data_IF_123181001807
#
_entry.id   IF_123181001807
#
_cell.length_a   1.000
_cell.length_b   1.000
_cell.length_c   1.000
_cell.angle_alpha   90.00
_cell.angle_beta   90.00
_cell.angle_gamma   90.00
#
_symmetry.space_group_name_H-M   'P 1'
#
loop_
_entity.id
_entity.type
_entity.pdbx_description
1 polymer ?
#
# COMPACT_ATOMS: atom_id res chain seq x y z
N UNK A 1 -36.08 10.41 48.05
CA UNK A 1 -34.71 10.60 47.82
C UNK A 1 -34.19 8.86 47.75
N UNK A 2 -33.65 8.63 46.67
CA UNK A 2 -33.55 6.99 46.66
C UNK A 2 -32.24 6.99 46.48
N UNK A 3 -31.29 6.34 47.20
CA UNK A 3 -30.13 6.00 46.95
C UNK A 3 -29.36 4.59 46.82
N UNK A 4 -29.13 4.76 45.50
CA UNK A 4 -28.57 2.98 45.34
C UNK A 4 -27.11 3.62 45.54
N UNK A 5 -26.32 2.90 46.01
CA UNK A 5 -24.58 2.63 46.65
C UNK A 5 -23.93 2.26 45.42
N UNK A 6 -22.96 2.70 44.80
CA UNK A 6 -21.89 2.29 43.90
C UNK A 6 -21.32 1.13 43.55
N UNK A 7 -21.86 0.73 42.57
CA UNK A 7 -20.75 -0.57 42.07
C UNK A 7 -19.39 -0.65 41.88
N UNK A 8 -18.78 -1.38 42.40
CA UNK A 8 -17.30 -1.00 42.71
C UNK A 8 -16.96 -2.17 41.21
N UNK A 9 -16.32 -1.44 39.85
CA UNK A 9 -15.80 -2.10 39.28
C UNK A 9 -14.59 -3.06 39.59
N UNK A 10 -14.49 -4.19 39.94
CA UNK A 10 -14.22 -5.45 39.65
C UNK A 10 -12.98 -5.52 38.68
N UNK A 11 -11.47 -5.43 38.35
CA UNK A 11 -10.78 -5.68 37.64
C UNK A 11 -10.36 -6.93 37.24
N UNK A 12 -11.18 -6.22 35.40
CA UNK A 12 -10.94 -8.03 35.11
C UNK A 12 -9.71 -8.61 34.72
N UNK A 13 -8.69 -9.95 35.32
CA UNK A 13 -7.73 -10.84 35.36
C UNK A 13 -7.26 -10.71 33.56
N UNK A 14 -6.49 -10.02 33.74
CA UNK A 14 -5.12 -9.76 32.44
C UNK A 14 -5.03 -10.84 32.32
N UNK A 15 -6.08 -11.45 30.78
CA UNK A 15 -5.47 -12.77 30.24
C UNK A 15 -3.72 -12.43 29.81
N UNK A 16 -2.89 -13.42 30.74
CA UNK A 16 -1.55 -13.36 30.19
C UNK A 16 -1.26 -14.16 29.13
N UNK A 17 -1.04 -13.52 27.92
CA UNK A 17 -1.15 -13.84 26.66
C UNK A 17 0.57 -14.87 26.54
N UNK A 18 0.72 -16.01 26.62
CA UNK A 18 1.25 -16.93 26.43
C UNK A 18 2.33 -16.88 25.49
N UNK A 19 3.17 -16.27 25.71
CA UNK A 19 4.60 -16.09 24.89
C UNK A 19 4.42 -17.82 23.80
N UNK A 20 5.02 -17.30 22.37
CA UNK A 20 5.25 -18.75 22.18
C UNK A 20 6.69 -19.17 22.58
N UNK A 21 6.85 -19.99 22.85
CA UNK A 21 8.12 -20.65 23.82
C UNK A 21 9.19 -20.66 22.27
N UNK A 22 10.09 -20.24 22.41
CA UNK A 22 11.16 -20.48 20.88
C UNK A 22 11.86 -21.50 21.03
N UNK A 23 11.75 -22.73 20.04
CA UNK A 23 11.90 -23.92 19.92
C UNK A 23 13.13 -24.05 20.37
N UNK A 24 14.00 -23.16 20.57
CA UNK A 24 15.60 -22.90 20.63
C UNK A 24 15.62 -23.17 22.55
N UNK A 25 14.82 -23.23 23.32
CA UNK A 25 14.76 -23.18 24.48
C UNK A 25 13.91 -25.07 24.71
N UNK A 26 13.60 -25.84 24.02
CA UNK A 26 12.66 -27.24 24.17
C UNK A 26 14.21 -27.88 24.88
N UNK A 27 15.18 -27.74 24.92
CA UNK A 27 16.26 -28.65 25.94
C UNK A 27 16.62 -28.12 27.00
N UNK A 28 16.57 -26.82 26.99
CA UNK A 28 17.25 -26.02 28.33
C UNK A 28 16.64 -26.64 29.48
N UNK A 29 15.70 -26.81 29.77
CA UNK A 29 14.48 -27.31 30.95
C UNK A 29 15.64 -28.28 31.55
N UNK A 30 15.79 -29.43 30.61
CA UNK A 30 17.05 -30.42 31.00
C UNK A 30 18.19 -30.36 31.40
N UNK A 31 18.76 -29.20 30.97
CA UNK A 31 19.99 -28.36 30.97
C UNK A 31 19.73 -28.17 32.51
N UNK A 32 19.05 -27.01 32.72
CA UNK A 32 19.36 -26.70 34.30
C UNK A 32 18.75 -27.70 35.38
N UNK A 33 17.83 -28.87 35.08
CA UNK A 33 17.74 -29.55 36.31
C UNK A 33 19.11 -30.83 36.45
N UNK A 34 19.66 -31.03 35.09
CA UNK A 34 20.95 -31.90 35.27
C UNK A 34 22.34 -31.39 35.88
N UNK A 35 22.12 -29.83 35.75
CA UNK A 35 23.28 -28.86 36.17
C UNK A 35 23.17 -28.62 37.34
N UNK A 36 21.94 -28.16 37.84
CA UNK A 36 21.27 -28.29 39.49
C UNK A 36 21.84 -29.90 40.17
N UNK A 37 21.27 -31.01 39.55
CA UNK A 37 21.31 -32.32 40.65
C UNK A 37 22.99 -32.21 40.89
N UNK A 38 23.89 -31.84 39.60
CA UNK A 38 25.22 -32.48 40.04
C UNK A 38 25.86 -31.54 40.46
N UNK A 39 25.47 -29.85 40.97
CA UNK A 39 25.57 -28.99 41.63
C UNK A 39 25.27 -29.71 43.69
N UNK A 40 24.50 -29.42 43.41
CA UNK A 40 23.16 -30.51 44.88
C UNK A 40 24.29 -31.66 45.18
N UNK A 41 24.56 -32.52 44.79
CA UNK A 41 25.21 -33.89 44.75
C UNK A 41 26.36 -33.68 45.19
N UNK A 42 27.26 -32.30 44.39
CA UNK A 42 28.66 -32.07 44.88
C UNK A 42 29.08 -31.39 46.25
N UNK A 43 27.54 -30.35 46.61
CA UNK A 43 27.59 -29.43 47.77
C UNK A 43 27.05 -30.09 48.88
N UNK A 44 25.90 -30.92 48.44
CA UNK A 44 25.21 -31.42 49.56
C UNK A 44 24.99 -32.87 49.73
N UNK A 45 24.89 -33.70 48.79
CA UNK A 45 25.15 -35.01 48.25
C UNK A 45 24.82 -35.91 49.66
N UNK A 46 25.66 -35.79 50.75
CA UNK A 46 25.85 -37.04 51.76
C UNK A 46 25.03 -36.34 52.88
N UNK A 47 24.71 -35.21 53.10
CA UNK A 47 23.98 -34.39 54.24
C UNK A 47 22.96 -34.26 54.36
N UNK A 48 22.44 -34.07 52.83
CA UNK A 48 20.91 -33.27 52.44
C UNK A 48 19.93 -34.56 53.06
N UNK A 49 18.84 -33.71 53.48
CA UNK A 49 17.65 -34.73 54.16
C UNK A 49 16.56 -34.28 53.17
N UNK A 50 16.58 -33.79 52.05
CA UNK A 50 16.24 -33.57 51.32
C UNK A 50 16.43 -33.32 49.49
N UNK A 51 15.47 -33.93 48.47
CA UNK A 51 16.03 -33.99 47.10
C UNK A 51 16.18 -32.51 46.37
N UNK A 52 17.02 -32.81 45.77
CA UNK A 52 17.17 -31.80 45.13
C UNK A 52 15.79 -30.73 44.26
N UNK A 53 14.73 -31.92 43.54
CA UNK A 53 13.08 -31.56 43.52
C UNK A 53 12.72 -30.40 44.06
N UNK A 54 13.18 -30.72 45.46
CA UNK A 54 12.49 -29.82 46.59
C UNK A 54 13.25 -28.11 46.80
N UNK A 55 14.27 -28.11 45.98
CA UNK A 55 15.08 -26.88 46.01
C UNK A 55 14.37 -26.15 44.79
N UNK A 56 15.09 -26.88 43.41
CA UNK A 56 15.04 -26.14 41.72
C UNK A 56 14.51 -27.87 41.29
N UNK A 57 13.78 -27.92 40.57
CA UNK A 57 13.21 -28.89 40.05
C UNK A 57 12.20 -28.11 38.41
N UNK A 58 11.35 -29.40 37.60
CA UNK A 58 10.94 -28.71 36.35
C UNK A 58 10.14 -27.98 36.47
N UNK A 59 9.24 -27.17 37.82
CA UNK A 59 8.48 -26.61 37.33
C UNK A 59 9.02 -25.17 37.63
N UNK A 60 10.23 -25.15 38.45
CA UNK A 60 11.42 -24.03 38.08
C UNK A 60 12.11 -23.57 36.85
N UNK A 61 12.43 -24.95 36.17
CA UNK A 61 13.11 -24.67 35.18
C UNK A 61 12.04 -24.12 34.20
N UNK A 62 10.84 -24.59 34.02
CA UNK A 62 9.99 -24.11 32.79
C UNK A 62 9.53 -22.54 32.85
N UNK A 63 9.61 -22.27 34.42
CA UNK A 63 9.43 -21.05 34.70
C UNK A 63 10.43 -19.84 34.10
N UNK A 64 11.38 -20.27 33.98
CA UNK A 64 12.82 -19.62 33.51
C UNK A 64 12.70 -19.38 32.01
N UNK A 65 12.49 -21.01 31.52
CA UNK A 65 12.30 -21.08 30.17
C UNK A 65 11.78 -19.99 29.75
N UNK A 66 10.06 -20.13 30.01
CA UNK A 66 8.91 -18.71 29.87
C UNK A 66 9.53 -17.48 29.37
N UNK A 67 10.60 -17.70 30.68
CA UNK A 67 11.01 -15.68 31.20
C UNK A 67 12.03 -15.82 30.60
N UNK A 68 12.77 -16.41 29.74
CA UNK A 68 13.77 -16.73 29.32
C UNK A 68 14.60 -15.44 28.85
N UNK A 69 13.97 -14.60 28.05
CA UNK A 69 13.98 -13.62 27.17
C UNK A 69 13.99 -11.83 28.01
N UNK A 70 13.37 -11.94 28.84
CA UNK A 70 13.25 -11.14 29.98
C UNK A 70 14.02 -11.18 31.18
N UNK A 71 15.13 -12.04 30.96
CA UNK A 71 16.30 -12.36 32.68
C UNK A 71 17.42 -11.77 31.37
N UNK A 72 17.91 -10.34 32.00
CA UNK A 72 19.00 -9.58 32.07
C UNK A 72 19.46 -9.73 33.07
N UNK A 73 19.73 -10.29 34.24
CA UNK A 73 19.95 -10.47 35.99
C UNK A 73 19.85 -11.10 36.61
N UNK A 74 20.86 -11.45 37.49
CA UNK A 74 20.81 -12.13 38.41
C UNK A 74 19.59 -11.79 39.18
N UNK A 75 19.25 -10.45 39.55
CA UNK A 75 17.88 -9.66 40.34
C UNK A 75 16.64 -10.04 39.37
N UNK A 76 16.75 -9.84 38.17
CA UNK A 76 15.52 -10.74 37.56
C UNK A 76 14.91 -12.06 37.62
N UNK A 77 16.27 -12.87 37.26
CA UNK A 77 15.73 -14.45 37.94
C UNK A 77 15.74 -14.93 38.73
N UNK A 78 16.20 -14.06 39.81
CA UNK A 78 15.57 -14.33 41.26
C UNK A 78 14.17 -13.66 41.57
N UNK A 79 13.49 -12.68 40.65
CA UNK A 79 12.10 -12.24 40.99
C UNK A 79 11.40 -13.45 40.01
N UNK A 80 11.98 -13.93 38.83
CA UNK A 80 11.26 -15.31 38.28
C UNK A 80 11.09 -16.53 39.39
N UNK A 81 12.24 -16.96 39.99
CA UNK A 81 12.11 -17.70 40.83
C UNK A 81 10.81 -17.65 42.07
N UNK A 82 11.27 -16.49 43.25
CA UNK A 82 10.22 -15.93 43.52
C UNK A 82 10.21 -16.44 45.24
N UNK A 83 11.65 -16.23 45.66
CA UNK A 83 11.20 -16.73 47.23
C UNK A 83 13.57 -16.56 47.47
N UNK A 84 13.52 -16.90 48.67
CA UNK A 84 15.08 -17.30 48.97
C UNK A 84 15.53 -18.47 48.01
N UNK A 85 16.49 -18.14 47.90
CA UNK A 85 17.11 -19.53 47.13
C UNK A 85 18.45 -19.83 47.96
N UNK A 86 18.86 -21.12 47.35
CA UNK A 86 20.05 -21.82 48.26
C UNK A 86 21.08 -21.24 47.31
N UNK A 87 22.45 -20.69 48.68
CA UNK A 87 23.04 -20.10 48.22
C UNK A 87 23.99 -20.59 46.57
N UNK A 88 24.58 -19.86 46.06
CA UNK A 88 24.74 -20.16 45.08
C UNK A 88 24.27 -20.48 43.79
N UNK A 89 22.95 -20.99 44.27
CA UNK A 89 22.01 -21.33 42.92
C UNK A 89 21.41 -20.20 41.61
N UNK A 90 21.88 -18.98 42.35
CA UNK A 90 21.21 -17.77 41.11
C UNK A 90 22.64 -17.86 40.23
N UNK A 91 23.92 -17.68 41.19
CA UNK A 91 24.94 -18.07 40.37
C UNK A 91 24.81 -19.14 38.95
N UNK A 92 24.79 -20.34 39.76
CA UNK A 92 24.95 -21.13 38.82
C UNK A 92 23.77 -21.26 37.52
N UNK A 93 22.75 -20.76 37.83
CA UNK A 93 21.18 -20.89 36.83
C UNK A 93 21.68 -19.65 36.16
N UNK A 94 22.07 -18.56 36.45
CA UNK A 94 22.39 -16.96 35.63
C UNK A 94 23.71 -17.80 34.76
N UNK A 95 24.70 -18.38 34.91
CA UNK A 95 25.87 -18.60 34.41
C UNK A 95 25.51 -19.65 33.29
N UNK A 96 24.64 -20.93 33.61
CA UNK A 96 23.98 -21.54 32.32
C UNK A 96 23.14 -20.70 30.87
N UNK A 97 22.52 -19.60 31.58
CA UNK A 97 21.91 -18.46 30.95
C UNK A 97 22.65 -18.14 29.99
N UNK A 98 23.74 -17.19 30.48
CA UNK A 98 24.66 -17.02 29.80
C UNK A 98 25.44 -17.69 28.76
N UNK A 99 25.93 -19.33 29.02
CA UNK A 99 26.87 -20.01 28.19
C UNK A 99 25.94 -20.21 27.03
N UNK A 100 24.30 -20.22 27.35
CA UNK A 100 23.00 -20.90 26.21
C UNK A 100 23.24 -19.87 25.25
N UNK A 101 23.12 -18.45 25.98
CA UNK A 101 23.50 -17.32 25.08
C UNK A 101 24.01 -16.79 24.57
N UNK A 102 25.66 -17.17 24.83
CA UNK A 102 27.28 -16.99 24.33
C UNK A 102 27.15 -17.93 22.89
N UNK A 103 26.41 -19.36 23.31
CA UNK A 103 26.21 -20.73 22.53
C UNK A 103 26.18 -19.87 21.09
N UNK A 104 26.29 -20.79 20.17
CA UNK A 104 26.59 -20.41 18.06
C UNK A 104 24.81 -20.58 17.72
N UNK A 105 24.25 -21.40 18.31
CA UNK A 105 22.71 -21.77 18.05
C UNK A 105 22.22 -20.69 18.20
N UNK A 106 22.02 -20.07 19.41
CA UNK A 106 21.95 -18.52 20.17
C UNK A 106 22.07 -17.28 19.03
N UNK A 107 22.98 -17.41 19.16
CA UNK A 107 23.78 -16.19 17.91
C UNK A 107 23.20 -16.41 16.71
N UNK A 108 23.05 -17.84 15.63
CA UNK A 108 22.75 -17.65 14.89
C UNK A 108 21.24 -17.17 14.55
N UNK A 109 20.47 -18.06 15.78
CA UNK A 109 18.86 -17.31 15.92
C UNK A 109 19.07 -15.78 16.21
N UNK A 110 19.40 -14.98 16.39
CA UNK A 110 19.41 -13.90 16.71
C UNK A 110 19.52 -13.13 15.59
N UNK A 111 21.18 -13.54 15.06
CA UNK A 111 21.23 -12.99 13.38
C UNK A 111 20.13 -13.16 12.56
N UNK A 112 19.29 -14.57 12.79
CA UNK A 112 18.33 -14.62 11.68
C UNK A 112 16.93 -13.73 11.98
N UNK A 113 16.85 -13.25 12.66
CA UNK A 113 16.01 -12.82 13.40
C UNK A 113 16.06 -11.37 12.41
N UNK A 114 17.03 -10.98 13.18
CA UNK A 114 17.46 -9.76 12.57
C UNK A 114 17.38 -9.55 11.21
N UNK A 115 17.81 -10.53 10.40
CA UNK A 115 17.94 -10.10 8.99
C UNK A 115 16.35 -10.45 8.39
N UNK A 116 15.35 -11.45 9.17
CA UNK A 116 14.10 -11.38 8.73
C UNK A 116 13.19 -10.25 9.40
N UNK A 117 13.59 -9.48 9.89
CA UNK A 117 13.12 -8.16 10.23
C UNK A 117 14.00 -7.27 9.30
N UNK A 118 15.02 -6.99 8.63
CA UNK A 118 15.76 -6.07 8.17
C UNK A 118 14.92 -6.79 6.68
N UNK A 119 14.57 -7.57 6.38
CA UNK A 119 14.29 -7.71 4.92
C UNK A 119 12.35 -7.64 4.96
N UNK A 120 11.81 -7.82 6.34
CA UNK A 120 10.48 -6.85 6.31
C UNK A 120 10.30 -5.65 6.23
N UNK A 121 11.30 -5.08 6.64
CA UNK A 121 11.17 -3.85 6.54
C UNK A 121 11.56 -3.39 5.27
N UNK A 122 12.21 -3.80 4.76
CA UNK A 122 13.00 -3.70 3.42
C UNK A 122 12.12 -3.63 2.46
N UNK A 123 11.02 -4.65 2.44
CA UNK A 123 10.26 -5.16 1.58
C UNK A 123 8.61 -3.82 2.03
N UNK A 124 8.63 -3.41 2.95
CA UNK A 124 7.61 -2.67 3.04
C UNK A 124 8.37 -1.45 2.38
N UNK A 125 9.09 -0.68 3.06
CA UNK A 125 9.66 0.00 2.09
C UNK A 125 9.51 0.17 0.29
N UNK A 126 10.17 -1.03 0.01
CA UNK A 126 10.03 -1.20 -2.00
C UNK A 126 8.85 -1.00 -2.07
N UNK A 127 7.65 -1.33 -1.58
CA UNK A 127 6.44 -1.48 -1.72
C UNK A 127 5.77 0.41 -1.47
N UNK A 128 5.62 0.54 -0.75
CA UNK A 128 5.44 2.40 -0.18
C UNK A 128 5.69 3.00 -1.77
N UNK A 129 7.11 2.66 -1.91
CA UNK A 129 7.81 3.36 -3.10
C UNK A 129 6.87 2.89 -4.26
N UNK A 130 6.64 2.16 -4.67
CA UNK A 130 6.00 1.16 -5.91
C UNK A 130 4.59 1.85 -5.94
N UNK A 131 3.86 2.01 -4.46
CA UNK A 131 2.47 2.53 -4.33
C UNK A 131 2.75 3.69 -4.69
N UNK A 132 3.97 4.64 -4.26
CA UNK A 132 3.68 6.42 -4.99
C UNK A 132 4.21 5.95 -6.11
N UNK A 133 5.24 5.51 -6.99
CA UNK A 133 5.30 5.87 -7.99
C UNK A 133 3.69 5.46 -8.80
N UNK A 134 3.34 4.77 -8.56
CA UNK A 134 2.09 4.23 -9.61
C UNK A 134 0.85 5.73 -9.44
N UNK A 135 0.99 6.28 -8.23
CA UNK A 135 0.02 7.31 -7.72
C UNK A 135 0.30 8.44 -8.24
N UNK A 136 1.96 8.66 -8.76
CA UNK A 136 2.63 9.69 -9.19
C UNK A 136 2.25 9.60 -10.20
N UNK A 137 2.34 8.26 -11.41
CA UNK A 137 1.98 8.41 -12.50
C UNK A 137 0.90 8.48 -13.30
N UNK A 138 -0.11 7.90 -12.29
CA UNK A 138 -1.84 8.50 -12.39
C UNK A 138 -2.46 9.58 -12.44
N UNK A 139 -1.83 10.32 -11.54
CA UNK A 139 -1.91 11.87 -11.67
C UNK A 139 -1.45 12.42 -12.64
N UNK A 140 -0.36 12.30 -13.33
CA UNK A 140 0.11 12.81 -14.50
C UNK A 140 -0.71 12.79 -15.42
N UNK A 141 -1.03 11.20 -15.66
CA UNK A 141 -1.94 10.90 -16.83
C UNK A 141 -3.40 11.28 -16.76
N UNK A 142 -3.87 11.84 -15.61
CA UNK A 142 -4.75 12.38 -15.76
C UNK A 142 -4.83 13.44 -15.57
N UNK A 143 -3.83 14.61 -15.03
CA UNK A 143 -3.46 15.29 -15.59
C UNK A 143 -3.30 15.67 -17.33
N UNK A 144 -3.11 15.13 -17.88
CA UNK A 144 -2.23 15.18 -19.72
C UNK A 144 -4.09 15.21 -20.04
N UNK A 145 -4.45 14.28 -19.54
CA UNK A 145 -5.82 13.65 -20.15
C UNK A 145 -7.18 15.22 -19.91
N UNK A 146 -7.13 15.76 -19.28
CA UNK A 146 -7.81 17.04 -18.63
C UNK A 146 -7.31 18.17 -19.60
N UNK A 147 -6.02 18.33 -19.59
CA UNK A 147 -5.43 19.23 -20.66
C UNK A 147 -5.60 19.21 -22.06
N UNK A 148 -6.02 18.19 -22.61
CA UNK A 148 -6.18 17.01 -23.63
C UNK A 148 -7.86 17.48 -23.92
N UNK A 149 -8.81 17.39 -23.24
CA UNK A 149 -9.95 18.07 -23.21
C UNK A 149 -10.31 19.01 -23.09
N UNK A 150 -9.68 20.08 -22.03
CA UNK A 150 -9.93 21.41 -22.59
C UNK A 150 -9.20 22.15 -23.27
N UNK A 151 -8.18 21.68 -24.67
CA UNK A 151 -7.75 22.14 -25.65
C UNK A 151 -8.36 21.70 -26.87
N UNK A 152 -8.95 20.83 -26.60
CA UNK A 152 -10.11 20.43 -27.61
C UNK A 152 -11.35 21.22 -27.41
N UNK A 153 -11.95 21.48 -25.83
CA UNK A 153 -12.99 22.03 -25.45
C UNK A 153 -12.83 23.74 -25.99
N UNK A 154 -11.75 24.55 -25.95
CA UNK A 154 -11.28 25.84 -26.77
C UNK A 154 -11.32 25.95 -28.27
N UNK A 155 -10.29 25.18 -28.29
CA UNK A 155 -10.51 25.35 -30.11
C UNK A 155 -11.91 25.16 -30.73
N UNK A 156 -12.98 24.48 -30.22
CA UNK A 156 -14.17 24.11 -30.86
C UNK A 156 -15.09 25.05 -30.70
N UNK A 157 -14.47 25.79 -29.29
CA UNK A 157 -15.32 26.96 -28.92
C UNK A 157 -14.83 28.27 -30.00
N UNK A 158 -13.80 28.30 -30.07
CA UNK A 158 -12.78 29.17 -31.03
C UNK A 158 -13.77 28.67 -32.48
N UNK A 159 -13.67 27.83 -33.11
CA UNK A 159 -14.73 27.53 -34.30
C UNK A 159 -16.25 28.02 -34.43
N UNK A 160 -16.90 27.80 -33.17
CA UNK A 160 -17.68 28.13 -33.25
C UNK A 160 -18.36 29.46 -33.07
N UNK A 161 -17.60 30.23 -32.49
CA UNK A 161 -17.67 31.43 -32.65
C UNK A 161 -17.06 32.16 -33.65
N UNK A 162 -15.63 31.42 -34.24
CA UNK A 162 -15.67 32.33 -36.07
C UNK A 162 -16.90 31.55 -37.08
N UNK A 163 -17.47 31.23 -36.90
CA UNK A 163 -18.96 30.61 -37.93
C UNK A 163 -19.66 31.41 -37.08
N UNK A 164 -20.17 31.83 -36.27
CA UNK A 164 -21.01 32.89 -36.01
C UNK A 164 -21.02 33.96 -36.34
N UNK A 165 -19.53 34.13 -36.43
CA UNK A 165 -19.08 35.87 -36.91
C UNK A 165 -19.42 35.66 -38.87
N UNK A 166 -19.16 34.58 -38.71
CA UNK A 166 -19.26 34.24 -40.62
C UNK A 166 -20.71 34.51 -40.73
N UNK A 167 -21.72 34.02 -39.83
CA UNK A 167 -22.91 33.95 -40.75
C UNK A 167 -23.30 35.54 -40.22
N UNK A 168 -23.17 35.99 -39.28
CA UNK A 168 -23.53 37.44 -38.61
C UNK A 168 -23.53 38.19 -39.97
N UNK A 169 -22.05 38.09 -40.63
CA UNK A 169 -21.28 38.74 -41.93
C UNK A 169 -21.87 38.62 -42.99
N UNK A 170 -22.58 37.53 -43.31
CA UNK A 170 -23.55 37.33 -44.54
C UNK A 170 -24.86 37.88 -44.33
N UNK A 171 -25.30 37.41 -43.32
CA UNK A 171 -26.51 37.82 -43.05
C UNK A 171 -26.52 40.02 -43.51
N UNK A 172 -25.48 40.61 -42.62
CA UNK A 172 -25.16 42.03 -42.81
C UNK A 172 -25.21 42.53 -44.44
N UNK A 173 -24.48 41.76 -45.03
CA UNK A 173 -24.12 41.56 -46.93
C UNK A 173 -25.51 40.80 -47.60
N UNK A 174 -26.20 40.30 -47.08
CA UNK A 174 -27.58 39.56 -47.40
C UNK A 174 -28.78 40.66 -47.65
N UNK A 175 -28.73 41.45 -46.52
CA UNK A 175 -29.69 42.26 -46.00
C UNK A 175 -28.89 43.93 -46.46
N UNK A 176 -27.93 43.97 -46.61
CA UNK A 176 -27.37 45.26 -47.44
C UNK A 176 -27.68 45.27 -49.15
N UNK A 177 -27.43 43.89 -49.78
CA UNK A 177 -28.10 43.64 -51.03
C UNK A 177 -30.00 43.59 -50.63
N UNK A 178 -30.49 43.26 -50.20
CA UNK A 178 -31.93 43.37 -50.48
C UNK A 178 -32.16 45.16 -50.27
N UNK A 179 -31.67 45.49 -49.06
CA UNK A 179 -32.22 47.56 -49.36
C UNK A 179 -31.69 48.16 -51.05
N UNK A 180 -31.06 47.98 -51.73
CA UNK A 180 -29.93 47.76 -53.07
C UNK A 180 -31.45 47.43 -53.59
N UNK A 181 -31.77 46.02 -53.77
CA UNK A 181 -32.85 45.38 -54.25
C UNK A 181 -34.35 46.73 -54.19
N UNK A 182 -34.00 46.60 -53.04
CA UNK A 182 -35.81 47.65 -52.78
C UNK A 182 -35.95 48.91 -53.33
N UNK A 183 -34.60 49.91 -53.03
CA UNK A 183 -34.04 51.11 -53.87
C UNK A 183 -34.28 50.87 -55.52
N UNK A 184 -33.67 50.20 -55.67
CA UNK A 184 -33.72 50.23 -57.03
C UNK A 184 -35.18 49.69 -58.33
N UNK A 185 -36.11 49.29 -57.17
CA UNK A 185 -37.33 48.80 -57.79
C UNK A 185 -38.28 50.26 -57.13
N UNK A 186 -37.47 51.08 -56.12
CA UNK A 186 -38.75 52.29 -55.94
C UNK A 186 -38.03 53.70 -56.85
N UNK A 187 -36.92 53.76 -56.90
CA UNK A 187 -36.10 54.35 -57.71
C UNK A 187 -35.62 53.87 -58.81
N UNK A 188 -35.89 53.37 -60.37
CA UNK A 188 -35.33 53.06 -60.91
C UNK A 188 -34.54 54.57 -61.88
N UNK A 189 -32.93 54.01 -61.70
CA UNK A 189 -32.21 54.76 -62.03
C UNK A 189 -30.75 53.83 -62.72
N UNK A 190 -30.20 54.14 -63.52
CA UNK A 190 -29.29 53.23 -64.56
C UNK A 190 -28.14 53.08 -63.35
N UNK A 191 -28.00 54.37 -61.94
CA UNK A 191 -26.82 54.04 -61.14
C UNK A 191 -27.69 52.89 -60.16
N UNK A 192 -28.72 53.17 -59.52
CA UNK A 192 -29.21 51.81 -58.84
C UNK A 192 -29.77 50.26 -59.56
N UNK A 193 -29.81 50.07 -60.76
CA UNK A 193 -29.71 49.14 -61.75
C UNK A 193 -28.50 48.49 -61.75
N UNK A 194 -27.60 49.71 -61.80
CA UNK A 194 -26.05 48.89 -61.84
C UNK A 194 -25.24 48.29 -60.64
N UNK A 195 -25.75 48.80 -59.09
CA UNK A 195 -25.44 48.46 -58.22
C UNK A 195 -26.22 47.43 -57.59
N UNK A 196 -27.39 47.05 -58.38
CA UNK A 196 -28.34 45.92 -57.92
C UNK A 196 -27.91 44.52 -59.19
N UNK A 197 -27.12 45.43 -59.91
CA UNK A 197 -26.16 43.80 -60.66
C UNK A 197 -25.23 43.34 -60.33
N UNK A 198 -24.40 44.71 -59.44
CA UNK A 198 -23.07 44.20 -58.86
C UNK A 198 -23.74 42.94 -57.46
N UNK A 199 -24.52 43.31 -56.75
CA UNK A 199 -25.44 42.45 -55.87
C UNK A 199 -25.27 40.89 -56.75
N UNK A 200 -26.30 40.84 -57.89
CA UNK A 200 -26.31 39.71 -58.59
C UNK A 200 -24.93 38.77 -59.07
N UNK A 201 -24.24 39.70 -59.39
CA UNK A 201 -23.11 39.24 -59.79
C UNK A 201 -21.97 39.11 -58.91
N UNK A 202 -21.98 39.41 -57.88
CA UNK A 202 -20.68 38.72 -56.77
C UNK A 202 -21.03 37.33 -56.36
N UNK A 203 -19.46 36.61 -57.10
CA UNK A 203 -19.34 35.45 -57.50
C UNK A 203 -19.32 34.84 -55.69
N UNK A 204 -20.48 33.73 -56.07
CA UNK A 204 -20.73 32.41 -55.02
C UNK A 204 -19.29 32.07 -54.11
N UNK A 205 -18.21 32.91 -54.33
CA UNK A 205 -16.39 32.14 -53.81
C UNK A 205 -16.42 31.66 -52.53
N UNK A 206 -17.70 31.54 -51.82
CA UNK A 206 -17.49 31.17 -50.36
C UNK A 206 -18.24 29.06 -49.95
N UNK A 207 -18.79 28.75 -51.42
CA UNK A 207 -19.14 27.53 -50.51
C UNK A 207 -18.38 26.69 -51.06
N UNK A 208 -16.84 26.97 -52.56
CA UNK A 208 -15.99 25.91 -53.02
C UNK A 208 -15.00 25.70 -51.79
N UNK A 209 -14.25 26.51 -50.58
CA UNK A 209 -13.84 26.52 -49.89
C UNK A 209 -13.85 25.26 -48.55
N UNK A 210 -15.28 25.13 -48.56
CA UNK A 210 -16.14 23.99 -46.96
C UNK A 210 -16.03 22.64 -47.60
N UNK A 211 -15.67 22.36 -48.65
CA UNK A 211 -15.54 21.03 -48.88
C UNK A 211 -14.46 20.09 -49.44
N UNK A 212 -13.46 20.96 -49.55
CA UNK A 212 -12.05 20.08 -49.79
C UNK A 212 -10.89 20.11 -48.36
N UNK A 213 -11.72 20.79 -47.06
CA UNK A 213 -11.09 20.80 -46.13
C UNK A 213 -11.43 20.09 -45.38
N UNK A 214 -12.57 18.80 -45.21
CA UNK A 214 -13.29 17.94 -44.43
C UNK A 214 -12.76 16.62 -44.96
N UNK A 215 -11.99 16.44 -46.24
CA UNK A 215 -11.39 15.31 -46.60
C UNK A 215 -9.68 14.66 -46.18
N UNK A 216 -8.88 16.07 -45.72
CA UNK A 216 -7.67 16.05 -45.35
C UNK A 216 -7.51 15.61 -43.85
N UNK A 217 -8.14 15.02 -43.61
CA UNK A 217 -7.73 14.48 -41.88
C UNK A 217 -8.03 12.51 -42.56
N UNK A 218 -7.93 12.03 -43.50
CA UNK A 218 -7.58 10.24 -42.73
C UNK A 218 -6.24 10.07 -42.56
N UNK A 219 -5.65 10.48 -41.59
CA UNK A 219 -4.78 9.86 -40.34
C UNK A 219 -5.15 8.43 -40.68
N UNK A 220 -4.39 7.81 -40.88
CA UNK A 220 -4.05 6.39 -40.98
C UNK A 220 -4.77 5.57 -39.75
N UNK A 221 -5.90 5.46 -39.63
CA UNK A 221 -6.11 4.34 -38.00
C UNK A 221 -5.02 3.61 -37.62
N UNK A 222 -4.06 4.14 -37.08
CA UNK A 222 -2.88 3.01 -36.76
C UNK A 222 -3.50 2.01 -35.45
N UNK A 223 -4.31 1.05 -36.13
CA UNK A 223 -4.53 -0.20 -35.44
C UNK A 223 -3.74 -0.43 -34.55
N UNK A 224 -4.18 -0.50 -32.82
CA UNK A 224 -3.29 -0.82 -31.59
C UNK A 224 -2.59 -1.96 -32.31
N UNK A 225 -1.46 -2.92 -32.09
CA UNK A 225 -1.20 -3.82 -32.27
C UNK A 225 -1.07 -4.58 -30.83
N UNK A 226 -2.39 -5.44 -30.53
CA UNK A 226 -2.61 -5.90 -29.93
C UNK A 226 -2.00 -7.09 -29.76
N UNK A 227 -0.50 -7.06 -29.07
CA UNK A 227 -0.08 -8.08 -28.50
C UNK A 227 -0.56 -8.72 -27.09
N UNK A 228 -1.67 -9.32 -27.58
CA UNK A 228 -2.50 -10.15 -26.49
C UNK A 228 -1.04 -11.17 -26.13
N UNK A 229 0.05 -10.83 -24.69
CA UNK A 229 0.48 -11.64 -24.08
C UNK A 229 -0.54 -12.16 -22.97
N UNK A 230 -1.58 -13.02 -22.99
CA UNK A 230 -2.33 -13.21 -22.28
C UNK A 230 -1.33 -14.17 -20.75
N UNK A 231 -1.52 -14.57 -19.59
CA UNK A 231 -0.95 -15.93 -18.76
C UNK A 231 -2.04 -16.59 -19.18
N UNK A 232 -1.14 -17.46 -19.64
CA UNK A 232 -1.61 -19.19 -19.41
C UNK A 232 -1.64 -19.50 -18.16
N UNK A 233 -3.30 -18.88 -17.09
CA UNK A 233 -3.83 -19.54 -16.29
C UNK A 233 -4.03 -21.23 -16.66
N UNK A 234 -3.75 -21.95 -16.27
CA UNK A 234 -4.41 -23.17 -16.76
C UNK A 234 -5.27 -23.86 -14.92
N UNK A 235 -6.40 -23.82 -15.42
CA UNK A 235 -7.19 -24.45 -14.31
C UNK A 235 -7.32 -26.30 -14.16
N UNK A 236 -6.55 -26.54 -13.32
CA UNK A 236 -7.35 -27.13 -12.35
C UNK A 236 -8.05 -29.12 -12.74
N UNK A 237 -7.52 -29.85 -12.44
CA UNK A 237 -8.17 -30.74 -11.78
C UNK A 237 -6.91 -31.54 -10.84
N UNK A 238 -7.77 -32.52 -9.83
CA UNK A 238 -7.19 -33.09 -8.61
C UNK A 238 -7.83 -34.48 -9.49
N UNK A 239 -6.55 -35.77 -8.32
CA UNK A 239 -7.41 -36.56 -7.63
C UNK A 239 -6.93 -37.76 -8.74
N UNK A 240 -6.01 -39.07 -8.44
CA UNK A 240 -6.07 -40.20 -8.26
C UNK A 240 -4.95 -41.38 -8.19
N UNK A 241 -4.25 -41.40 -6.81
CA UNK A 241 -4.21 -42.63 -5.72
C UNK A 241 -4.05 -43.88 -6.97
N UNK A 242 -2.85 -44.73 -6.69
CA UNK A 242 -2.55 -45.73 -6.67
C UNK A 242 -1.97 -46.39 -7.60
N UNK A 243 -0.69 -46.92 -7.81
CA UNK A 243 -0.33 -48.34 -7.56
C UNK A 243 1.14 -48.68 -6.90
#
# INVERSE_FOLDING_TARGET
>A
MDSSPPVKNVPKPRKKQVKAINPLYSTLEDVFIRKFNAYFEDKLGDCASFTPDCIFGKRHSDRIVESLDDIESLTDLSKVLGGESLDGLLELLYGIIVEFREGVDFQNYLQSQKQYDNDVESNMNRLNEEIAARAAEQTRLEAEAADRVNTKRKQTELFKEAEIERKKKKLEEDQRCLNIFKRAAYEPSEENEQARRKCLNKPLEDTKKDRTQTQASNDPILEPLLDSAAPSFSPTSPGSEVS
#
